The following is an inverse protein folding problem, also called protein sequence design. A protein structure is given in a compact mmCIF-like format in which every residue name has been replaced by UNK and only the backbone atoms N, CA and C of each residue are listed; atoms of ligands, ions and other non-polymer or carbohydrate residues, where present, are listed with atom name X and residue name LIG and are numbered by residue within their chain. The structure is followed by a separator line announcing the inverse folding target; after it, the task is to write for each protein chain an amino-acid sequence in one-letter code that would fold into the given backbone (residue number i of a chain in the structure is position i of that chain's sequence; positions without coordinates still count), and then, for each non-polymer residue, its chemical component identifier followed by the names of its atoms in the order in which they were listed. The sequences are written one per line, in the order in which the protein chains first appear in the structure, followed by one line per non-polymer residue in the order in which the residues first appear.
data_IF_933998496609
#
_entry.id   IF_933998496609
#
_cell.length_a   1.000
_cell.length_b   1.000
_cell.length_c   1.000
_cell.angle_alpha   90.00
_cell.angle_beta   90.00
_cell.angle_gamma   90.00
#
_symmetry.space_group_name_H-M   'P 1'
#
loop_
_entity.id
_entity.type
_entity.pdbx_description
1 polymer ?
#
# COMPACT_ATOMS: atom_id res chain seq x y z
N UNK A 1 60.79 43.13 20.64
CA UNK A 1 59.27 42.57 19.65
C UNK A 1 59.29 41.45 19.52
N UNK A 2 58.75 40.51 20.41
CA UNK A 2 58.26 39.31 19.97
C UNK A 2 57.34 38.45 19.37
N UNK A 3 57.09 37.59 18.58
CA UNK A 3 56.11 37.21 17.52
C UNK A 3 54.95 36.20 18.84
N UNK A 4 53.91 36.90 18.96
CA UNK A 4 52.81 35.80 19.34
C UNK A 4 52.37 35.23 18.36
N UNK A 5 52.58 33.80 18.57
CA UNK A 5 52.38 32.71 17.94
C UNK A 5 50.98 31.97 18.33
N UNK A 6 49.75 32.53 17.74
CA UNK A 6 48.49 32.01 17.84
C UNK A 6 48.44 30.31 17.50
N UNK A 7 48.16 29.62 18.39
CA UNK A 7 47.62 28.27 18.29
C UNK A 7 46.68 28.00 18.22
N UNK A 8 46.37 27.55 17.36
CA UNK A 8 44.78 27.88 16.13
C UNK A 8 44.48 26.34 17.20
N UNK A 9 43.28 26.56 18.23
CA UNK A 9 42.93 25.20 19.00
C UNK A 9 42.20 24.50 18.08
N UNK A 10 41.73 23.54 17.17
CA UNK A 10 40.60 23.09 16.49
C UNK A 10 39.72 22.05 17.23
N UNK A 11 38.81 22.73 18.20
CA UNK A 11 37.97 22.18 18.81
C UNK A 11 37.04 20.90 17.84
N UNK A 12 37.61 19.59 17.43
CA UNK A 12 36.64 18.90 16.75
C UNK A 12 35.43 18.15 17.97
N UNK A 13 34.36 18.97 17.65
CA UNK A 13 33.21 18.92 17.97
C UNK A 13 33.07 17.26 17.76
N UNK A 14 33.70 16.26 17.91
CA UNK A 14 32.88 14.74 17.77
C UNK A 14 31.19 15.20 18.39
N UNK A 15 30.45 14.93 17.39
CA UNK A 15 28.89 15.05 17.13
C UNK A 15 28.62 13.47 18.14
N UNK A 16 28.38 13.77 19.33
CA UNK A 16 27.46 12.30 20.22
C UNK A 16 26.03 12.58 19.19
N UNK A 17 25.87 11.28 18.02
CA UNK A 17 25.11 11.09 17.61
C UNK A 17 24.58 9.83 19.09
N UNK A 18 23.70 10.57 19.69
CA UNK A 18 23.21 9.67 20.88
C UNK A 18 21.76 10.23 21.18
N UNK A 19 21.08 9.80 20.34
CA UNK A 19 19.51 10.49 20.46
C UNK A 19 18.47 8.80 20.80
N UNK A 20 18.13 9.08 21.67
CA UNK A 20 17.61 7.48 22.07
C UNK A 20 16.68 7.34 20.86
N UNK A 21 16.43 5.71 20.86
CA UNK A 21 15.86 5.31 20.08
C UNK A 21 14.75 4.84 19.84
N UNK A 22 13.72 5.24 21.01
CA UNK A 22 13.10 4.86 21.64
C UNK A 22 11.79 6.12 22.33
N UNK A 23 12.34 6.95 22.33
CA UNK A 23 11.38 8.28 22.34
C UNK A 23 11.40 9.55 21.29
N UNK A 24 10.10 10.64 21.71
CA UNK A 24 10.29 11.68 21.08
C UNK A 24 10.05 12.28 21.88
N UNK A 25 10.63 13.46 21.84
CA UNK A 25 10.00 14.96 22.74
C UNK A 25 10.63 16.26 21.88
N UNK A 26 9.41 16.81 22.42
CA UNK A 26 9.41 18.33 21.61
C UNK A 26 8.65 19.36 22.37
N UNK A 27 8.10 20.70 22.67
CA UNK A 27 7.40 21.44 23.23
C UNK A 27 6.21 20.87 23.90
N UNK A 28 6.46 20.42 25.28
CA UNK A 28 5.65 19.46 25.93
C UNK A 28 4.55 18.57 25.29
N UNK A 29 5.01 17.93 24.18
CA UNK A 29 4.83 16.72 23.65
C UNK A 29 5.74 15.71 23.91
N UNK A 30 5.61 15.00 24.64
CA UNK A 30 6.62 13.35 24.83
C UNK A 30 5.99 12.12 24.53
N UNK A 31 6.67 11.44 23.80
CA UNK A 31 5.87 9.88 24.05
C UNK A 31 7.34 8.92 23.93
N UNK A 32 7.27 7.74 24.68
CA UNK A 32 7.71 6.84 24.65
C UNK A 32 7.54 5.59 24.04
N UNK A 33 8.23 4.40 23.96
CA UNK A 33 7.70 3.29 23.29
C UNK A 33 8.70 2.23 23.41
N UNK A 34 7.77 0.97 23.98
CA UNK A 34 8.91 -0.29 24.54
C UNK A 34 7.76 -1.48 23.83
N UNK A 35 8.77 -2.86 23.34
CA UNK A 35 8.23 -3.86 23.07
C UNK A 35 8.05 -4.78 23.77
N UNK A 36 7.29 -5.61 24.10
CA UNK A 36 6.97 -6.33 24.97
C UNK A 36 7.55 -7.88 24.52
N UNK A 37 7.52 -9.21 25.73
CA UNK A 37 7.82 -9.83 25.02
C UNK A 37 6.94 -10.82 23.90
N UNK A 38 5.24 -9.99 24.65
CA UNK A 38 4.20 -10.69 23.94
C UNK A 38 4.12 -10.13 22.29
N UNK A 39 4.99 -9.46 21.84
CA UNK A 39 5.18 -8.63 20.62
C UNK A 39 4.15 -7.29 20.49
N UNK A 40 3.95 -6.49 21.47
CA UNK A 40 3.18 -5.59 21.52
C UNK A 40 3.56 -4.55 21.75
N UNK A 41 3.74 -3.24 20.69
CA UNK A 41 4.07 -1.71 21.40
C UNK A 41 3.40 -1.05 22.07
N UNK A 42 4.03 -0.98 23.76
CA UNK A 42 3.39 -0.03 24.76
C UNK A 42 3.76 1.06 24.16
N UNK A 43 2.91 2.05 24.43
CA UNK A 43 3.43 3.69 24.17
C UNK A 43 2.89 4.49 25.71
N UNK A 44 4.07 5.32 26.01
CA UNK A 44 3.67 6.38 27.14
C UNK A 44 3.49 7.72 26.10
N UNK A 45 2.36 8.38 25.77
CA UNK A 45 2.07 9.67 25.77
C UNK A 45 1.66 10.83 26.94
N UNK A 46 2.62 11.82 26.60
CA UNK A 46 2.22 12.85 27.45
C UNK A 46 2.28 14.67 26.76
N UNK A 47 1.47 14.91 26.73
CA UNK A 47 0.89 15.86 25.70
C UNK A 47 0.43 17.37 26.64
N UNK A 48 0.66 18.20 26.23
CA UNK A 48 0.37 19.49 27.23
C UNK A 48 -1.01 20.20 25.90
N UNK A 49 -2.08 20.89 26.21
CA UNK A 49 -3.31 21.25 25.58
C UNK A 49 -2.16 22.73 24.65
N UNK A 50 -2.50 22.74 23.50
CA UNK A 50 -1.96 24.01 22.31
C UNK A 50 -2.45 24.87 23.22
N UNK A 51 -1.98 26.68 23.22
CA UNK A 51 -2.24 27.84 23.62
C UNK A 51 -3.52 27.63 24.97
N UNK A 52 -3.99 26.81 25.77
CA UNK A 52 -4.51 26.71 26.93
C UNK A 52 -6.27 26.53 26.29
N UNK A 53 -6.71 25.76 24.66
CA UNK A 53 -7.15 25.41 24.52
C UNK A 53 -8.19 24.08 25.27
N UNK A 54 -9.45 24.21 25.46
CA UNK A 54 -10.60 23.19 26.36
C UNK A 54 -10.94 22.19 25.36
N UNK A 55 -10.84 22.23 24.14
CA UNK A 55 -10.98 21.08 22.91
C UNK A 55 -9.80 20.92 21.82
N UNK A 56 -9.02 19.70 22.15
CA UNK A 56 -7.93 19.86 21.34
C UNK A 56 -7.42 18.52 21.30
N UNK A 57 -6.65 18.07 20.32
CA UNK A 57 -6.21 16.33 19.98
C UNK A 57 -4.53 16.71 19.92
N UNK A 58 -4.02 15.49 20.10
CA UNK A 58 -2.76 14.81 19.74
C UNK A 58 -2.52 13.44 19.41
N UNK A 59 -1.89 12.89 18.63
CA UNK A 59 -1.44 11.41 17.95
C UNK A 59 -0.30 11.05 18.20
N UNK A 60 0.38 9.95 17.58
CA UNK A 60 1.25 9.05 17.03
C UNK A 60 0.49 8.84 15.35
N UNK A 61 1.00 9.12 14.60
CA UNK A 61 0.97 8.33 13.11
C UNK A 61 2.27 7.89 12.40
N UNK A 62 1.87 6.71 11.62
CA UNK A 62 2.97 5.75 10.72
C UNK A 62 2.51 5.80 9.51
N UNK A 63 3.54 5.87 8.63
CA UNK A 63 3.26 5.63 7.47
C UNK A 63 3.99 6.76 6.42
N UNK A 64 3.87 6.76 5.09
CA UNK A 64 4.82 7.67 4.43
C UNK A 64 4.14 8.92 4.38
N UNK A 65 2.92 9.06 4.42
CA UNK A 65 2.20 10.60 4.53
C UNK A 65 0.84 10.14 4.39
N UNK A 66 0.25 11.38 3.99
CA UNK A 66 -1.38 11.67 5.00
C UNK A 66 -2.12 11.28 3.15
N UNK A 67 -1.37 11.14 2.51
CA UNK A 67 -1.63 10.74 1.23
C UNK A 67 -1.43 8.84 0.70
N UNK A 68 -1.34 8.13 1.56
CA UNK A 68 -0.74 6.96 0.94
C UNK A 68 -2.03 6.30 2.33
N UNK A 69 -2.16 7.22 3.53
CA UNK A 69 -3.26 6.49 4.59
C UNK A 69 -2.18 6.25 5.42
N UNK A 70 -2.08 7.47 6.85
CA UNK A 70 -1.38 7.06 7.84
C UNK A 70 -2.57 5.96 8.77
N UNK A 71 -1.80 5.21 9.32
CA UNK A 71 -2.28 5.12 10.89
C UNK A 71 -2.05 5.92 11.90
N UNK A 72 -2.97 5.95 12.47
CA UNK A 72 -3.05 7.49 13.71
C UNK A 72 -3.90 6.96 14.48
N UNK A 73 -3.16 6.69 15.77
CA UNK A 73 -3.83 6.81 17.38
C UNK A 73 -3.31 7.86 18.15
N UNK A 74 -4.51 8.31 17.91
CA UNK A 74 -4.61 9.52 18.54
C UNK A 74 -5.74 9.90 20.19
N UNK A 75 -5.17 10.91 20.78
CA UNK A 75 -6.09 11.01 21.88
C UNK A 75 -6.65 12.68 21.79
N UNK A 76 -7.98 12.39 22.20
CA UNK A 76 -8.84 13.82 21.37
C UNK A 76 -9.25 14.06 23.23
N UNK A 77 -9.18 15.38 23.25
CA UNK A 77 -9.71 15.73 24.33
C UNK A 77 -11.14 17.06 24.37
N UNK A 78 -12.05 16.53 24.82
CA UNK A 78 -13.08 17.36 24.83
C UNK A 78 -14.13 17.21 25.85
N UNK A 79 -14.58 18.71 26.28
CA UNK A 79 -15.24 18.87 27.17
C UNK A 79 -14.59 18.35 28.43
N UNK A 80 -13.57 18.50 29.32
CA UNK A 80 -12.52 18.18 29.86
C UNK A 80 -11.98 16.69 29.93
N UNK A 81 -12.59 15.92 28.84
CA UNK A 81 -12.67 14.41 29.04
C UNK A 81 -11.43 14.47 28.00
N UNK A 82 -10.81 13.30 28.36
CA UNK A 82 -9.72 12.69 27.25
C UNK A 82 -10.01 10.82 26.89
N UNK A 83 -9.93 10.73 25.34
CA UNK A 83 -10.65 9.59 24.77
C UNK A 83 -9.39 9.36 24.12
N UNK A 84 -8.81 8.04 23.84
CA UNK A 84 -8.06 7.41 22.95
C UNK A 84 -9.16 7.25 21.40
N UNK A 85 -8.31 7.25 19.93
CA UNK A 85 -8.98 6.82 19.23
C UNK A 85 -8.33 6.60 18.23
N UNK A 86 -8.38 5.35 17.52
CA UNK A 86 -8.05 4.94 16.35
C UNK A 86 -8.56 5.06 14.95
N UNK A 87 -7.64 5.81 14.02
CA UNK A 87 -8.18 6.43 13.01
C UNK A 87 -7.24 6.50 11.61
N UNK A 88 -7.96 6.69 10.48
CA UNK A 88 -7.03 6.62 9.21
C UNK A 88 -7.08 7.70 8.67
N UNK A 89 -5.93 8.23 8.00
CA UNK A 89 -5.58 9.35 7.22
C UNK A 89 -6.37 9.29 5.81
N UNK A 90 -7.47 10.11 5.54
CA UNK A 90 -8.19 9.73 4.19
C UNK A 90 -7.59 11.10 2.88
N UNK A 91 -7.22 12.22 3.74
CA UNK A 91 -6.58 13.35 2.73
C UNK A 91 -6.20 14.49 3.82
N UNK A 92 -6.30 15.36 3.01
CA UNK A 92 -5.10 16.50 3.52
C UNK A 92 -6.46 17.30 4.65
N UNK A 93 -6.23 17.51 6.00
CA UNK A 93 -6.80 17.65 7.09
C UNK A 93 -7.69 16.66 7.23
N UNK A 94 -7.90 15.45 6.73
CA UNK A 94 -9.15 15.00 7.19
C UNK A 94 -8.95 13.08 7.95
N UNK A 95 -9.35 12.78 8.74
CA UNK A 95 -9.40 11.36 9.23
C UNK A 95 -10.63 10.73 9.49
N UNK A 96 -10.59 9.12 9.37
CA UNK A 96 -11.70 8.73 9.66
C UNK A 96 -11.68 8.00 10.78
N UNK A 97 -12.77 7.57 11.85
CA UNK A 97 -12.80 6.26 12.61
C UNK A 97 -12.55 5.49 12.10
N UNK A 98 -11.53 4.40 12.20
CA UNK A 98 -11.46 3.11 11.87
C UNK A 98 -12.63 2.44 12.17
N UNK A 99 -13.16 1.54 11.42
CA UNK A 99 -14.17 0.59 11.88
C UNK A 99 -13.67 -0.52 12.81
N UNK A 100 -12.48 -0.50 13.17
CA UNK A 100 -11.74 -1.39 14.55
C UNK A 100 -11.08 -0.72 14.67
N UNK A 101 -10.79 -0.68 16.30
CA UNK A 101 -9.89 -0.05 16.99
C UNK A 101 -9.17 -1.22 17.39
N UNK A 102 -7.70 -1.56 17.20
CA UNK A 102 -6.30 -2.08 17.05
C UNK A 102 -5.88 -1.24 18.31
N UNK A 103 -5.36 -0.47 18.88
CA UNK A 103 -5.04 -0.22 20.05
C UNK A 103 -6.05 -0.25 21.31
N UNK A 104 -5.21 -0.42 22.58
CA UNK A 104 -5.86 -0.94 23.81
C UNK A 104 -5.52 0.19 24.75
N UNK A 105 -6.72 0.91 25.16
CA UNK A 105 -6.12 1.59 25.80
C UNK A 105 -5.72 1.21 27.64
N UNK A 106 -4.79 1.34 27.89
CA UNK A 106 -4.34 0.97 29.86
C UNK A 106 -4.91 2.07 30.34
N UNK A 107 -4.35 3.52 30.46
CA UNK A 107 -4.97 4.46 31.30
C UNK A 107 -5.05 5.89 30.21
N UNK A 108 -5.71 6.46 30.96
CA UNK A 108 -5.58 8.08 30.23
C UNK A 108 -6.44 9.01 31.54
N UNK A 109 -5.18 10.09 31.66
CA UNK A 109 -5.62 11.12 32.78
C UNK A 109 -5.46 12.13 32.11
N UNK A 110 -5.82 13.28 32.28
CA UNK A 110 -5.69 14.38 32.13
C UNK A 110 -6.21 15.69 33.25
N UNK A 111 -4.86 16.27 33.63
CA UNK A 111 -4.43 16.81 34.62
C UNK A 111 -4.20 18.89 34.25
N UNK A 112 -4.40 19.18 34.69
CA UNK A 112 -3.75 20.99 34.54
C UNK A 112 -3.99 21.00 33.06
N UNK A 113 -4.42 20.48 31.86
CA UNK A 113 -4.69 21.32 30.57
C UNK A 113 -3.64 19.85 29.92
N UNK A 114 -2.88 19.13 30.85
CA UNK A 114 -2.09 17.71 30.19
C UNK A 114 -2.88 16.60 30.27
N UNK A 115 -2.42 15.61 29.33
CA UNK A 115 -2.72 14.34 29.31
C UNK A 115 -1.73 13.49 29.20
N UNK A 116 -1.55 12.63 29.89
CA UNK A 116 -1.10 11.32 30.28
C UNK A 116 -1.54 9.85 29.78
N UNK A 117 -1.57 9.45 28.68
CA UNK A 117 -1.89 8.54 27.66
C UNK A 117 -1.28 6.86 27.89
N UNK A 118 -1.35 5.80 28.18
CA UNK A 118 -1.22 4.44 28.55
C UNK A 118 -1.56 3.92 27.52
N UNK A 119 -0.65 3.26 26.17
CA UNK A 119 -1.69 2.18 25.55
C UNK A 119 -1.44 1.48 24.76
N UNK A 120 -1.48 -0.08 24.13
CA UNK A 120 -0.88 -0.63 23.40
C UNK A 120 -1.22 -0.99 22.14
N UNK A 121 -0.47 -1.57 20.95
CA UNK A 121 -0.71 -2.79 20.13
C UNK A 121 -0.19 -3.46 19.34
N UNK A 122 -0.33 -4.13 18.86
CA UNK A 122 0.21 -5.36 17.88
C UNK A 122 1.67 -4.49 17.16
N UNK A 123 2.53 -5.09 17.25
CA UNK A 123 4.01 -4.80 16.87
C UNK A 123 3.92 -5.48 15.58
N UNK A 124 2.97 -6.63 14.86
CA UNK A 124 2.71 -6.96 13.44
C UNK A 124 1.50 -6.88 13.11
N UNK A 125 0.55 -6.68 12.11
CA UNK A 125 -0.31 -6.35 12.24
C UNK A 125 -0.91 -6.69 10.71
N UNK A 126 -1.92 -7.93 10.26
CA UNK A 126 -2.34 -8.37 9.41
C UNK A 126 -3.92 -7.28 8.86
N UNK A 127 -3.97 -5.90 9.50
CA UNK A 127 -5.44 -5.74 9.20
C UNK A 127 -5.00 -4.13 8.46
N UNK A 128 -5.61 -4.08 7.45
CA UNK A 128 -5.35 -3.35 6.31
C UNK A 128 -5.65 -1.35 6.39
N UNK A 129 -5.67 -0.95 7.56
CA UNK A 129 -5.63 0.40 8.03
C UNK A 129 -4.35 0.43 8.59
N UNK A 130 -3.67 -0.53 9.46
CA UNK A 130 -2.61 -0.88 10.51
C UNK A 130 -1.11 -0.79 9.49
N UNK A 131 -0.47 -0.08 10.25
CA UNK A 131 0.88 -0.04 10.02
C UNK A 131 1.91 -1.13 11.05
N UNK A 132 2.62 -2.07 10.46
CA UNK A 132 3.11 -2.95 11.31
C UNK A 132 4.46 -1.95 11.69
N UNK A 133 4.79 -2.19 13.08
CA UNK A 133 5.59 -1.22 13.57
C UNK A 133 7.25 -2.18 13.59
N UNK A 134 6.70 -3.06 13.55
CA UNK A 134 8.38 -4.00 13.71
C UNK A 134 9.59 -3.54 12.49
N UNK A 135 8.98 -2.77 11.02
CA UNK A 135 10.04 -2.11 10.37
C UNK A 135 10.46 -1.06 10.30
N UNK A 136 11.56 -0.47 9.69
CA UNK A 136 11.36 0.67 9.30
C UNK A 136 10.49 1.87 8.06
N UNK A 137 9.61 2.22 8.96
CA UNK A 137 9.43 3.49 8.45
C UNK A 137 9.16 5.02 9.57
N UNK A 138 8.59 5.66 8.92
CA UNK A 138 8.59 7.25 9.03
C UNK A 138 7.19 7.03 10.10
N UNK A 139 7.50 8.04 11.20
CA UNK A 139 6.69 8.11 12.19
C UNK A 139 6.34 9.80 12.02
N UNK A 140 5.02 10.55 12.35
CA UNK A 140 4.85 11.50 12.35
C UNK A 140 4.27 11.78 13.98
N UNK A 141 4.89 12.69 14.52
CA UNK A 141 4.26 13.56 15.68
C UNK A 141 4.30 14.71 15.89
N UNK A 142 2.75 15.22 15.71
CA UNK A 142 1.80 16.13 16.01
C UNK A 142 2.02 16.92 17.06
N UNK A 143 3.36 17.50 17.24
CA UNK A 143 3.54 17.77 18.62
C UNK A 143 2.79 19.09 18.89
N UNK A 144 2.78 20.21 17.73
CA UNK A 144 1.72 20.55 18.56
C UNK A 144 -0.08 21.09 18.52
N UNK A 145 -0.25 19.27 18.52
CA UNK A 145 -1.42 19.13 18.20
C UNK A 145 -2.27 20.09 17.38
N UNK A 146 -3.88 19.86 17.62
CA UNK A 146 -4.79 20.70 17.02
C UNK A 146 -5.95 20.86 17.87
N UNK A 147 -6.87 21.61 16.70
CA UNK A 147 -8.13 21.58 17.67
C UNK A 147 -9.02 20.89 17.24
N UNK A 148 -10.12 20.66 17.87
CA UNK A 148 -11.37 19.90 17.54
C UNK A 148 -13.03 20.53 17.54
N UNK A 149 -13.34 20.41 16.56
CA UNK A 149 -14.82 21.05 16.52
C UNK A 149 -16.02 20.38 16.99
N UNK A 150 -15.56 19.18 18.27
CA UNK A 150 -16.54 18.73 18.55
C UNK A 150 -17.02 17.13 17.93
N UNK A 151 -17.50 16.39 18.53
CA UNK A 151 -17.83 15.01 18.34
C UNK A 151 -16.68 14.09 17.42
N UNK A 152 -15.45 14.66 18.32
CA UNK A 152 -14.49 13.76 17.18
C UNK A 152 -13.53 14.47 15.90
N UNK A 153 -14.56 15.14 15.82
CA UNK A 153 -14.09 16.46 14.21
C UNK A 153 -13.22 16.99 14.63
N UNK A 154 -11.86 16.69 13.93
CA UNK A 154 -10.72 17.41 13.80
C UNK A 154 -10.23 18.51 12.99
N UNK A 155 -9.90 19.63 13.22
CA UNK A 155 -9.11 20.42 12.28
C UNK A 155 -7.20 20.12 12.21
N UNK A 156 -6.86 20.82 11.17
CA UNK A 156 -5.23 20.92 10.77
C UNK A 156 -4.77 21.20 12.24
N UNK A 157 -3.19 20.55 12.42
CA UNK A 157 -2.75 20.75 13.17
C UNK A 157 -2.17 22.14 13.52
N UNK A 158 -1.86 22.91 14.46
CA UNK A 158 -1.08 24.15 14.47
C UNK A 158 -0.18 24.40 13.53
N UNK A 159 0.86 23.19 13.56
CA UNK A 159 2.00 23.02 13.39
C UNK A 159 2.60 22.02 12.06
N UNK A 160 3.47 21.68 11.18
CA UNK A 160 3.75 20.50 10.49
C UNK A 160 4.77 19.32 11.56
N UNK A 161 3.45 18.87 11.50
CA UNK A 161 4.37 17.35 12.30
C UNK A 161 5.83 17.14 11.90
N UNK A 162 6.51 16.36 12.81
CA UNK A 162 8.36 16.31 13.02
C UNK A 162 7.86 14.73 12.10
N UNK A 163 8.53 14.48 11.29
CA UNK A 163 8.51 12.90 11.04
C UNK A 163 10.17 12.78 11.31
N UNK A 164 9.83 11.26 12.03
CA UNK A 164 11.62 10.81 12.02
C UNK A 164 11.11 8.94 11.20
N UNK A 165 12.53 8.55 10.78
CA UNK A 165 12.66 7.19 10.50
C UNK A 165 12.76 6.66 11.62
N UNK A 166 11.56 5.54 12.21
CA UNK A 166 11.82 4.71 13.53
C UNK A 166 11.94 3.18 12.97
N UNK A 167 12.92 2.39 13.14
CA UNK A 167 13.57 1.34 12.70
C UNK A 167 13.71 0.53 13.85
N UNK A 168 13.70 -1.23 13.89
CA UNK A 168 14.21 -2.04 14.51
C UNK A 168 13.50 -2.10 15.97
N UNK A 169 12.65 -1.20 16.15
CA UNK A 169 12.09 -1.32 17.28
C UNK A 169 11.98 -2.37 18.33
N UNK A 170 11.79 -3.82 17.46
CA UNK A 170 11.93 -5.00 18.24
C UNK A 170 13.13 -5.81 18.76
N UNK A 171 14.20 -4.69 18.33
CA UNK A 171 15.57 -5.20 19.01
C UNK A 171 16.09 -4.09 19.79
N UNK A 172 15.50 -2.51 19.63
CA UNK A 172 16.04 -1.59 20.01
C UNK A 172 15.27 -1.05 21.41
N UNK A 173 14.06 -1.58 21.35
CA UNK A 173 13.09 -0.68 22.09
C UNK A 173 12.27 -1.72 23.44
N UNK A 174 13.60 -2.95 23.41
CA UNK A 174 12.99 -3.91 24.22
C UNK A 174 12.48 -3.17 25.77
N UNK A 175 11.18 -3.60 26.94
CA UNK A 175 10.94 -3.31 27.89
C UNK A 175 12.42 -3.81 29.02
N UNK A 176 12.52 -3.67 29.97
CA UNK A 176 13.60 -4.12 30.29
C UNK A 176 13.05 -5.21 31.60
N UNK A 177 13.75 -6.74 31.54
CA UNK A 177 13.54 -7.53 32.70
C UNK A 177 12.82 -7.23 33.41
N UNK A 178 11.91 -6.77 33.99
CA UNK A 178 11.33 -6.26 35.53
C UNK A 178 10.80 -5.55 35.01
N UNK A 179 9.86 -4.47 34.15
CA UNK A 179 8.84 -3.72 34.16
C UNK A 179 7.78 -4.46 33.84
N UNK A 180 6.72 -5.34 35.22
CA UNK A 180 6.11 -6.10 34.80
C UNK A 180 4.87 -5.35 34.54
N UNK A 181 4.21 -5.76 33.44
CA UNK A 181 2.85 -5.59 33.11
C UNK A 181 1.71 -6.44 34.23
N UNK A 182 0.88 -5.79 34.87
CA UNK A 182 0.34 -6.35 36.09
C UNK A 182 -0.96 -7.81 35.60
N UNK A 183 0.60 -8.50 35.51
CA UNK A 183 -0.33 -10.30 36.24
C UNK A 183 0.23 -10.77 36.97
N UNK A 184 -0.03 -10.92 37.61
CA UNK A 184 0.50 -11.86 38.94
C UNK A 184 0.99 -12.98 39.07
N UNK A 185 2.73 -13.93 39.17
CA UNK A 185 2.97 -14.76 39.61
C UNK A 185 1.38 -16.21 39.08
N UNK A 186 2.30 -16.47 38.31
CA UNK A 186 1.49 -18.49 37.70
C UNK A 186 3.20 -18.84 37.79
N UNK A 187 2.55 -20.45 38.52
CA UNK A 187 3.79 -20.98 38.48
C UNK A 187 4.67 -21.67 37.50
N UNK A 188 5.33 -22.11 37.21
CA UNK A 188 6.44 -22.55 35.91
C UNK A 188 6.22 -23.53 35.66
N UNK A 189 5.81 -24.05 35.93
CA UNK A 189 4.81 -25.52 35.35
C UNK A 189 3.40 -25.15 34.65
N UNK A 190 2.89 -23.64 34.84
CA UNK A 190 1.81 -23.43 33.72
C UNK A 190 2.08 -22.58 32.72
N UNK A 191 3.46 -22.02 33.37
CA UNK A 191 3.97 -21.24 31.85
C UNK A 191 4.44 -22.56 31.17
N UNK A 192 5.26 -23.47 31.17
CA UNK A 192 5.74 -24.66 30.11
C UNK A 192 4.29 -25.19 29.14
N UNK A 193 2.87 -25.40 30.03
CA UNK A 193 2.03 -26.02 29.49
C UNK A 193 1.22 -24.64 28.40
N UNK A 194 1.35 -23.89 28.62
CA UNK A 194 1.27 -22.34 28.05
C UNK A 194 1.83 -22.49 26.74
N UNK A 195 3.46 -22.54 26.72
CA UNK A 195 3.78 -22.20 25.86
C UNK A 195 3.96 -23.64 24.70
N UNK A 196 3.97 -24.75 25.04
CA UNK A 196 3.39 -25.64 24.41
C UNK A 196 2.12 -25.80 23.25
N UNK A 197 1.05 -25.17 24.27
CA UNK A 197 -0.43 -24.65 23.48
C UNK A 197 -0.14 -23.87 22.14
N UNK A 198 0.77 -22.56 22.91
CA UNK A 198 0.76 -21.56 21.73
C UNK A 198 1.65 -22.02 20.36
N UNK A 199 2.67 -22.92 20.66
CA UNK A 199 3.31 -23.43 19.55
C UNK A 199 2.09 -24.27 18.89
N UNK A 200 1.47 -24.91 19.41
CA UNK A 200 0.47 -25.56 18.59
C UNK A 200 -0.92 -24.92 17.37
N UNK A 201 -1.14 -23.64 18.29
CA UNK A 201 -1.98 -22.91 18.19
C UNK A 201 -1.56 -21.73 16.85
N UNK A 202 -0.32 -21.37 17.05
CA UNK A 202 0.80 -20.73 16.26
C UNK A 202 0.69 -21.59 14.71
N UNK A 203 1.11 -22.81 14.76
CA UNK A 203 1.09 -23.74 13.79
C UNK A 203 -0.35 -23.97 13.06
N UNK A 204 -1.38 -23.97 13.88
CA UNK A 204 -2.51 -24.25 12.86
C UNK A 204 -3.00 -22.58 12.38
N UNK A 205 -3.29 -21.53 13.41
CA UNK A 205 -3.48 -20.52 12.84
C UNK A 205 -2.66 -20.02 11.84
N UNK A 206 -1.19 -20.41 11.09
CA UNK A 206 -0.07 -19.83 10.39
C UNK A 206 -0.68 -20.74 9.28
N UNK A 207 -1.32 -22.52 9.61
CA UNK A 207 -1.21 -22.76 8.23
C UNK A 207 -3.24 -22.20 7.83
N UNK A 208 -4.05 -22.08 8.56
CA UNK A 208 -5.23 -21.01 7.67
C UNK A 208 -5.02 -19.72 7.56
N UNK A 209 -3.94 -19.05 8.10
CA UNK A 209 -3.64 -17.62 7.50
C UNK A 209 -3.03 -17.58 5.98
N UNK A 210 -1.87 -18.72 6.25
CA UNK A 210 -1.55 -18.92 4.53
C UNK A 210 -2.84 -19.07 3.36
N UNK A 211 -3.79 -19.53 3.46
CA UNK A 211 -4.83 -20.17 2.62
C UNK A 211 -5.61 -19.24 2.42
N UNK A 212 -5.70 -18.01 3.00
CA UNK A 212 -6.58 -16.95 2.82
C UNK A 212 -5.95 -15.83 2.09
N UNK A 213 -4.68 -15.89 2.48
CA UNK A 213 -3.76 -14.71 1.34
C UNK A 213 -3.11 -14.83 0.16
N UNK A 214 -4.01 -15.78 -0.98
CA UNK A 214 -3.65 -16.31 -1.96
C UNK A 214 -4.73 -16.17 -2.64
N UNK A 215 -5.76 -15.27 -2.62
CA UNK A 215 -6.99 -15.13 -3.08
C UNK A 215 -7.64 -14.20 -2.13
N UNK A 216 -8.70 -13.83 -3.48
CA UNK A 216 -9.43 -12.33 -2.82
C UNK A 216 -11.23 -12.51 -3.51
N UNK A 217 -11.82 -12.56 -2.58
CA UNK A 217 -13.36 -12.51 -3.09
C UNK A 217 -14.14 -11.42 -2.81
N UNK A 218 -14.98 -10.57 -3.24
CA UNK A 218 -15.65 -9.56 -3.03
C UNK A 218 -16.79 -9.58 -4.39
N UNK A 219 -18.08 -9.75 -3.69
CA UNK A 219 -18.89 -9.28 -4.32
C UNK A 219 -18.93 -10.55 -5.89
N UNK A 220 -19.00 -10.10 -7.01
CA UNK A 220 -18.41 -10.76 -8.06
C UNK A 220 -17.29 -10.95 -8.52
N UNK A 221 -15.99 -10.52 -8.07
CA UNK A 221 -14.94 -10.42 -8.32
C UNK A 221 -13.94 -11.25 -7.11
N UNK A 222 -13.34 -12.30 -7.94
CA UNK A 222 -13.26 -13.44 -7.12
C UNK A 222 -11.30 -13.61 -8.45
N UNK A 223 -10.58 -13.09 -7.23
CA UNK A 223 -8.94 -13.44 -7.92
C UNK A 223 -8.38 -14.41 -7.21
N UNK A 224 -7.62 -15.62 -7.56
CA UNK A 224 -6.97 -16.42 -7.10
C UNK A 224 -5.30 -16.78 -7.54
N UNK A 225 -4.39 -16.53 -6.90
CA UNK A 225 -2.94 -16.66 -7.45
C UNK A 225 -1.98 -17.62 -6.71
N UNK A 226 -1.02 -17.67 -7.28
CA UNK A 226 0.24 -18.84 -6.80
C UNK A 226 1.51 -18.28 -7.67
N UNK A 227 2.06 -18.61 -7.03
CA UNK A 227 4.05 -18.82 -7.49
C UNK A 227 3.82 -20.34 -8.28
N UNK A 228 4.75 -20.01 -9.54
CA UNK A 228 5.12 -20.98 -10.49
C UNK A 228 5.93 -20.68 -11.84
N UNK A 229 7.36 -20.96 -10.55
CA UNK A 229 8.74 -21.03 -12.18
C UNK A 229 9.13 -19.55 -11.88
N UNK A 230 9.04 -18.66 -10.67
CA UNK A 230 9.56 -17.47 -10.42
C UNK A 230 8.57 -16.63 -10.84
N UNK A 231 7.24 -16.62 -10.80
CA UNK A 231 6.27 -15.69 -11.82
C UNK A 231 4.91 -15.97 -10.96
N UNK A 232 4.15 -15.09 -10.80
CA UNK A 232 2.54 -15.32 -9.59
C UNK A 232 1.58 -15.13 -11.17
N UNK A 233 1.37 -16.32 -11.34
CA UNK A 233 -0.16 -16.57 -12.54
C UNK A 233 -1.77 -16.15 -11.20
N UNK A 234 -2.40 -15.42 -11.76
CA UNK A 234 -3.50 -15.02 -11.52
C UNK A 234 -4.89 -15.41 -12.21
N UNK A 235 -5.68 -16.17 -11.67
CA UNK A 235 -7.51 -16.23 -11.72
C UNK A 235 -8.15 -15.57 -11.59
N UNK A 236 -7.95 -14.81 -12.52
CA UNK A 236 -9.60 -13.80 -12.54
C UNK A 236 -10.89 -13.85 -12.86
N UNK A 237 -11.75 -14.05 -12.14
CA UNK A 237 -13.40 -14.07 -12.69
C UNK A 237 -13.87 -12.95 -11.79
N UNK A 238 -14.99 -12.55 -12.66
CA UNK A 238 -15.76 -11.44 -12.09
C UNK A 238 -16.73 -11.50 -13.30
N UNK A 239 -18.05 -10.78 -12.99
CA UNK A 239 -19.30 -10.58 -13.78
C UNK A 239 -18.96 -8.90 -14.12
N UNK A 240 -19.49 -8.61 -15.29
CA UNK A 240 -19.61 -7.77 -16.00
C UNK A 240 -20.71 -6.39 -15.43
N UNK A 241 -20.14 -5.50 -15.22
CA UNK A 241 -21.61 -4.27 -15.26
C UNK A 241 -22.71 -4.67 -15.85
N UNK A 242 -23.64 -4.68 -14.89
CA UNK A 242 -25.37 -4.46 -16.39
C UNK A 242 -24.94 -3.50 -17.01
N UNK A 243 -25.40 -4.04 -18.46
CA UNK A 243 -25.14 -3.29 -19.61
C UNK A 243 -24.00 -2.28 -20.34
N UNK A 244 -23.00 -2.71 -19.20
CA UNK A 244 -21.43 -2.24 -19.81
C UNK A 244 -20.58 -3.30 -21.01
N UNK A 245 -21.00 -2.33 -22.08
CA UNK A 245 -19.87 -3.11 -23.16
C UNK A 245 -18.67 -2.69 -22.95
N UNK A 246 -17.96 -1.87 -22.81
CA UNK A 246 -17.03 -1.18 -22.41
C UNK A 246 -16.72 -0.84 -20.67
N UNK A 247 -16.07 -1.81 -20.23
CA UNK A 247 -15.16 -1.80 -19.00
C UNK A 247 -14.01 -2.32 -18.12
N UNK A 248 -13.69 -2.32 -17.09
CA UNK A 248 -12.33 -2.64 -16.78
C UNK A 248 -12.43 -3.17 -15.59
N UNK A 249 -11.47 -4.23 -15.34
CA UNK A 249 -10.66 -4.46 -13.72
C UNK A 249 -9.38 -4.99 -13.89
N UNK A 250 -8.62 -4.79 -12.56
CA UNK A 250 -7.45 -4.90 -12.32
C UNK A 250 -6.98 -6.17 -11.31
N UNK A 251 -6.08 -5.83 -10.72
CA UNK A 251 -4.75 -5.73 -9.54
C UNK A 251 -3.75 -4.97 -9.91
N UNK A 252 -3.42 -4.13 -8.66
CA UNK A 252 -2.61 -3.22 -8.79
C UNK A 252 -1.47 -3.38 -7.24
N UNK A 253 -0.41 -3.18 -7.96
CA UNK A 253 0.38 -3.70 -6.45
C UNK A 253 1.41 -2.19 -5.68
N UNK A 254 1.95 -1.97 -4.94
CA UNK A 254 2.55 -0.37 -4.33
C UNK A 254 1.58 0.37 -3.57
N UNK A 255 2.05 1.14 -2.73
CA UNK A 255 2.14 1.68 -2.06
C UNK A 255 0.36 3.61 -2.10
N UNK A 256 -0.02 3.42 -3.31
CA UNK A 256 -0.72 3.94 -3.51
C UNK A 256 -0.56 4.73 -4.92
N UNK A 257 -1.70 5.60 -5.65
CA UNK A 257 -2.09 6.45 -7.01
C UNK A 257 -0.47 7.36 -6.84
N UNK A 258 0.56 8.00 -5.98
CA UNK A 258 1.04 8.59 -6.00
C UNK A 258 2.03 8.48 -5.86
N UNK A 259 2.74 7.05 -5.55
CA UNK A 259 4.05 6.32 -5.56
C UNK A 259 3.89 5.88 -7.15
N UNK A 260 2.92 5.65 -7.68
CA UNK A 260 2.90 4.72 -8.80
C UNK A 260 2.60 3.57 -8.16
N UNK A 261 1.08 2.91 -8.81
CA UNK A 261 0.87 1.97 -8.78
C UNK A 261 1.03 0.97 -10.01
N UNK A 262 1.65 -0.35 -10.28
CA UNK A 262 1.99 -0.74 -11.12
C UNK A 262 0.38 -1.79 -11.07
N UNK A 263 -0.04 -2.10 -12.33
CA UNK A 263 -1.17 -2.07 -12.64
C UNK A 263 -1.21 -3.64 -13.50
N UNK A 264 -2.22 -4.69 -13.46
CA UNK A 264 -2.25 -5.70 -14.27
C UNK A 264 -3.91 -5.14 -14.37
N UNK A 265 -4.34 -5.27 -15.48
CA UNK A 265 -5.73 -4.62 -16.27
C UNK A 265 -6.54 -5.67 -17.25
N UNK A 266 -7.57 -6.09 -16.56
CA UNK A 266 -8.30 -6.49 -18.01
C UNK A 266 -9.28 -5.65 -18.26
N UNK A 267 -9.47 -5.05 -19.49
CA UNK A 267 -9.92 -4.70 -19.71
C UNK A 267 -11.48 -5.40 -21.21
N UNK A 268 -12.56 -4.69 -21.22
CA UNK A 268 -13.33 -5.38 -22.31
C UNK A 268 -13.97 -3.84 -23.19
N UNK A 269 -13.60 -3.93 -24.42
CA UNK A 269 -14.00 -2.81 -25.33
C UNK A 269 -14.87 -3.76 -26.72
N UNK A 270 -16.22 -3.35 -26.53
CA UNK A 270 -16.89 -4.30 -27.83
C UNK A 270 -16.73 -5.76 -28.06
N UNK A 271 -16.84 -6.03 -27.23
CA UNK A 271 -16.65 -8.31 -26.89
C UNK A 271 -14.93 -8.00 -26.60
N UNK A 272 -14.26 -7.30 -27.56
CA UNK A 272 -12.91 -7.72 -27.14
C UNK A 272 -11.88 -7.70 -25.57
N UNK A 273 -11.23 -8.79 -25.35
CA UNK A 273 -10.58 -8.93 -24.12
C UNK A 273 -9.32 -8.36 -24.43
N UNK A 274 -8.29 -7.22 -23.30
CA UNK A 274 -7.24 -7.40 -23.43
C UNK A 274 -6.75 -7.66 -21.88
N UNK A 275 -5.28 -7.72 -21.93
CA UNK A 275 -4.92 -7.56 -20.04
C UNK A 275 -4.16 -6.61 -20.77
N UNK A 276 -3.69 -5.22 -20.00
CA UNK A 276 -2.19 -4.37 -19.84
C UNK A 276 -1.96 -4.71 -18.87
N UNK A 277 -0.39 -4.34 -18.42
CA UNK A 277 0.29 -3.94 -17.68
C UNK A 277 0.32 -2.26 -17.72
N UNK A 278 0.36 -1.36 -16.49
CA UNK A 278 -0.04 0.16 -16.61
C UNK A 278 0.40 0.25 -15.15
N UNK A 279 0.78 1.38 -15.23
CA UNK A 279 1.46 2.58 -14.09
C UNK A 279 0.14 3.39 -14.08
N UNK A 280 0.35 3.64 -12.54
CA UNK A 280 -0.59 4.98 -12.30
C UNK A 280 0.01 5.86 -12.39
N UNK A 281 -0.37 7.05 -12.85
CA UNK A 281 0.17 8.90 -12.83
C UNK A 281 -0.40 9.23 -12.07
N UNK A 282 -0.39 9.48 -10.58
CA UNK A 282 -1.07 10.54 -9.73
C UNK A 282 -2.54 9.92 -9.55
N UNK A 283 -3.62 11.19 -9.71
CA UNK A 283 -4.68 11.17 -9.59
C UNK A 283 -4.98 11.46 -11.23
N UNK A 284 -4.58 11.15 -12.08
CA UNK A 284 -4.44 11.30 -13.84
C UNK A 284 -4.73 9.87 -14.28
N UNK A 285 -4.93 9.32 -13.87
CA UNK A 285 -5.24 8.02 -13.84
C UNK A 285 -4.20 6.52 -14.47
N UNK A 286 -4.27 5.29 -14.87
CA UNK A 286 -3.04 4.80 -15.35
C UNK A 286 -2.72 5.19 -16.83
N UNK A 287 -1.69 5.30 -16.74
CA UNK A 287 -1.27 5.17 -18.92
C UNK A 287 -0.18 3.37 -18.95
N UNK A 288 -0.50 2.87 -20.32
CA UNK A 288 0.24 1.76 -20.67
C UNK A 288 1.45 1.97 -19.86
N UNK A 289 2.34 0.95 -19.39
CA UNK A 289 3.42 0.70 -19.32
C UNK A 289 4.38 0.57 -20.53
N UNK A 290 5.78 1.13 -20.69
CA UNK A 290 6.44 0.84 -21.67
C UNK A 290 6.87 -0.47 -22.32
N UNK A 291 7.25 -1.07 -21.24
CA UNK A 291 7.49 -2.88 -20.84
C UNK A 291 6.16 -2.95 -20.81
N UNK A 292 6.02 -4.23 -20.69
CA UNK A 292 4.41 -5.37 -20.68
C UNK A 292 5.28 -6.20 -20.11
N UNK A 293 5.21 -6.89 -18.75
CA UNK A 293 5.46 -7.67 -18.08
C UNK A 293 4.39 -8.95 -17.56
N UNK A 294 3.73 -8.52 -18.70
CA UNK A 294 1.83 -9.39 -18.38
C UNK A 294 2.29 -11.01 -19.45
N UNK A 295 2.08 -11.82 -18.98
CA UNK A 295 1.74 -12.97 -20.20
C UNK A 295 0.60 -13.57 -19.78
N UNK A 296 -0.62 -13.24 -20.74
CA UNK A 296 -1.89 -13.62 -20.60
C UNK A 296 -2.23 -15.30 -21.59
N UNK A 297 -2.00 -16.15 -20.31
CA UNK A 297 -2.69 -17.78 -20.87
C UNK A 297 -3.64 -17.90 -21.51
N UNK A 298 -5.32 -17.21 -21.12
CA UNK A 298 -6.67 -17.42 -21.39
C UNK A 298 -7.27 -16.14 -21.07
N UNK A 299 -8.68 -16.06 -22.30
CA UNK A 299 -9.15 -15.05 -21.86
C UNK A 299 -10.43 -15.65 -22.53
N UNK A 300 -11.50 -15.50 -21.97
CA UNK A 300 -13.02 -15.57 -21.73
C UNK A 300 -13.82 -14.46 -21.29
N UNK A 301 -15.19 -14.54 -22.13
CA UNK A 301 -16.49 -13.86 -21.13
C UNK A 301 -17.56 -14.50 -21.87
N UNK A 302 -18.36 -14.87 -21.26
CA UNK A 302 -19.76 -16.26 -21.13
C UNK A 302 -20.59 -15.96 -20.58
N UNK A 303 -22.07 -15.59 -20.95
CA UNK A 303 -22.96 -15.27 -19.51
C UNK A 303 -22.92 -14.39 -18.58
N UNK A 304 -21.94 -12.83 -19.38
CA UNK A 304 -21.26 -11.50 -18.38
C UNK A 304 -20.19 -12.27 -17.70
N UNK A 305 -20.10 -13.27 -17.69
CA UNK A 305 -18.72 -13.55 -16.57
C UNK A 305 -17.25 -13.75 -17.61
N UNK A 306 -16.81 -12.62 -17.18
CA UNK A 306 -15.31 -12.24 -17.28
C UNK A 306 -14.35 -13.76 -16.12
N UNK A 307 -13.68 -14.26 -17.42
CA UNK A 307 -12.19 -14.64 -17.13
C UNK A 307 -11.06 -14.52 -17.46
N UNK A 308 -10.01 -14.31 -16.82
CA UNK A 308 -8.89 -13.92 -17.27
C UNK A 308 -7.74 -14.61 -16.31
N UNK A 309 -6.43 -15.71 -17.31
CA UNK A 309 -5.71 -16.79 -16.63
C UNK A 309 -4.23 -15.66 -17.58
N UNK A 310 -3.49 -14.96 -16.26
CA UNK A 310 -2.44 -14.63 -16.62
C UNK A 310 -0.92 -14.53 -15.51
N UNK A 311 -0.22 -13.98 -16.28
CA UNK A 311 1.12 -13.93 -14.92
C UNK A 311 2.04 -12.50 -15.12
N UNK A 312 2.75 -12.51 -14.24
CA UNK A 312 4.33 -11.42 -14.25
C UNK A 312 5.19 -12.35 -13.08
N UNK A 313 6.19 -11.76 -13.65
CA UNK A 313 7.24 -12.24 -12.45
C UNK A 313 7.32 -11.61 -11.19
N UNK A 314 7.89 -12.34 -9.85
CA UNK A 314 7.95 -12.01 -8.85
C UNK A 314 8.61 -10.71 -8.52
N UNK A 315 9.92 -10.40 -9.79
CA UNK A 315 10.39 -9.27 -9.28
C UNK A 315 11.07 -9.44 -10.98
N UNK A 316 10.46 -7.85 -11.86
CA UNK A 316 11.08 -7.61 -12.62
C UNK A 316 12.34 -6.96 -13.04
N UNK A 317 12.57 -6.61 -14.19
CA UNK A 317 13.29 -5.75 -14.49
C UNK A 317 12.86 -4.07 -14.84
N UNK A 318 12.04 -4.07 -14.92
CA UNK A 318 11.34 -2.85 -15.38
C UNK A 318 11.36 -1.85 -14.21
N UNK A 319 12.03 -0.61 -13.91
CA UNK A 319 12.01 0.01 -12.90
C UNK A 319 10.33 0.95 -12.19
N UNK A 320 9.77 0.56 -13.31
CA UNK A 320 8.17 1.40 -13.16
C UNK A 320 7.33 0.04 -12.37
N UNK A 321 8.10 -0.99 -11.93
CA UNK A 321 7.48 -2.00 -11.92
C UNK A 321 7.44 -2.33 -9.97
N UNK A 322 6.27 -2.87 -9.11
CA UNK A 322 6.94 -3.18 -7.48
C UNK A 322 7.25 -4.53 -8.02
N UNK A 323 8.58 -4.79 -6.85
CA UNK A 323 8.74 -6.09 -7.10
C UNK A 323 7.09 -6.49 -5.99
N UNK A 324 7.11 -8.00 -5.82
CA UNK A 324 5.70 -9.05 -5.32
C UNK A 324 6.22 -9.88 -4.54
N UNK A 325 7.61 -10.30 -4.46
CA UNK A 325 8.20 -11.34 -4.04
C UNK A 325 8.23 -11.32 -2.44
N UNK A 326 8.11 -9.62 -1.71
CA UNK A 326 7.91 -9.41 -0.58
C UNK A 326 6.69 -9.12 -0.54
N UNK A 327 5.87 -8.57 1.01
CA UNK A 327 5.43 -7.88 1.13
C UNK A 327 4.78 -6.58 0.76
N UNK A 328 3.74 -6.22 -0.16
CA UNK A 328 3.72 -5.60 -0.83
C UNK A 328 1.74 -5.50 -0.61
N UNK A 329 1.72 -3.74 -0.67
CA UNK A 329 0.22 -3.22 -1.05
C UNK A 329 -0.36 -4.29 -2.10
N UNK A 330 -1.41 -4.65 -2.41
CA UNK A 330 -2.39 -5.07 -3.27
C UNK A 330 -3.52 -4.25 -3.75
N UNK A 331 -4.29 -3.55 -4.81
CA UNK A 331 -5.50 -2.78 -4.49
C UNK A 331 -6.17 -4.06 -5.89
N UNK A 332 -7.31 -4.07 -5.18
CA UNK A 332 -8.22 -4.67 -5.85
C UNK A 332 -9.70 -4.25 -5.96
N UNK A 333 -9.54 -3.37 -7.17
CA UNK A 333 -10.57 -2.49 -7.85
C UNK A 333 -11.59 -3.38 -8.19
N UNK A 334 -12.82 -4.18 -7.22
CA UNK A 334 -13.14 -4.95 -7.27
C UNK A 334 -14.56 -4.70 -8.13
N UNK A 335 -14.66 -3.42 -7.77
CA UNK A 335 -15.91 -2.45 -9.08
C UNK A 335 -16.03 -2.31 -10.24
N UNK A 336 -14.56 -2.27 -10.42
CA UNK A 336 -14.35 -2.09 -11.75
C UNK A 336 -14.05 -0.49 -12.03
N UNK A 337 -14.13 -0.23 -13.07
CA UNK A 337 -14.82 0.94 -13.71
C UNK A 337 -15.02 1.47 -15.32
N UNK A 338 -15.40 2.66 -16.27
CA UNK A 338 -16.06 1.94 -17.54
C UNK A 338 -14.57 3.03 -18.41
N UNK A 339 -15.05 2.29 -19.63
CA UNK A 339 -13.54 2.49 -20.72
C UNK A 339 -14.23 3.43 -21.10
N UNK A 340 -13.32 4.40 -22.03
CA UNK A 340 -13.90 5.92 -22.56
C UNK A 340 -14.25 5.52 -24.25
N UNK A 341 -13.60 4.32 -24.27
CA UNK A 341 -13.49 3.79 -25.70
C UNK A 341 -11.67 3.41 -26.05
N UNK A 342 -11.11 3.51 -26.97
CA UNK A 342 -9.77 3.21 -27.37
C UNK A 342 -8.98 2.87 -26.13
N UNK A 343 -9.04 1.95 -25.19
CA UNK A 343 -8.51 1.29 -24.03
C UNK A 343 -8.14 1.98 -23.28
N UNK A 344 -9.01 3.60 -23.28
CA UNK A 344 -9.10 4.44 -22.09
C UNK A 344 -9.95 4.21 -20.99
N UNK A 345 -9.06 4.45 -19.76
CA UNK A 345 -9.09 4.29 -18.39
C UNK A 345 -10.58 5.34 -18.12
N UNK A 346 -11.35 5.14 -17.48
CA UNK A 346 -11.97 6.17 -16.39
C UNK A 346 -11.73 5.53 -15.09
N UNK A 347 -12.20 7.02 -14.03
CA UNK A 347 -11.79 6.20 -12.58
C UNK A 347 -12.90 5.17 -12.28
N UNK A 348 -12.00 4.13 -11.43
CA UNK A 348 -13.07 3.35 -10.82
C UNK A 348 -14.81 3.49 -10.80
N UNK A 349 -15.22 2.70 -9.85
CA UNK A 349 -16.40 3.43 -9.62
C UNK A 349 -17.01 3.39 -7.86
N UNK A 350 -15.72 2.34 -7.84
CA UNK A 350 -15.86 2.16 -5.81
C UNK A 350 -14.45 2.22 -5.75
N UNK A 351 -13.75 2.83 -4.69
CA UNK A 351 -12.78 2.59 -3.77
C UNK A 351 -11.73 1.16 -3.48
N UNK A 352 -10.99 1.20 -4.80
CA UNK A 352 -10.38 -0.41 -4.34
C UNK A 352 -10.08 -0.66 -3.47
N UNK A 353 -10.29 -1.98 -3.11
CA UNK A 353 -10.16 -2.47 -1.31
C UNK A 353 -8.39 -2.98 -1.86
N UNK A 354 -7.75 -2.76 -0.71
CA UNK A 354 -6.12 -2.54 -0.26
C UNK A 354 -5.93 -3.95 0.23
N UNK A 355 -5.56 -4.35 0.14
CA UNK A 355 -4.69 -6.08 1.06
C UNK A 355 -3.10 -6.24 1.28
N UNK A 356 -2.48 -6.19 2.54
CA UNK A 356 -1.39 -6.68 2.58
C UNK A 356 -1.00 -7.87 2.27
N UNK A 357 0.04 -8.12 0.89
CA UNK A 357 0.14 -9.93 0.76
C UNK A 357 1.53 -10.02 0.79
N UNK A 358 1.71 -10.73 1.78
CA UNK A 358 3.29 -11.49 2.10
C UNK A 358 3.83 -12.61 1.42
N UNK A 359 5.57 -13.06 1.12
CA UNK A 359 6.01 -13.94 0.99
C UNK A 359 4.97 -15.01 -0.19
N UNK A 360 4.50 -14.19 -1.32
CA UNK A 360 3.89 -15.43 -2.24
C UNK A 360 4.51 -16.42 -2.67
N UNK A 361 5.48 -16.34 -2.68
CA UNK A 361 6.91 -17.26 -3.12
C UNK A 361 6.76 -18.50 -2.19
N UNK A 362 6.61 -18.58 -0.93
CA UNK A 362 6.23 -19.61 -0.12
C UNK A 362 4.91 -19.82 0.00
N UNK A 363 4.30 -18.58 0.54
CA UNK A 363 2.99 -19.22 1.32
C UNK A 363 1.51 -19.58 -0.02
N UNK A 364 1.96 -18.55 -1.40
CA UNK A 364 0.83 -19.53 -2.50
C UNK A 364 1.58 -20.30 -3.71
N UNK A 365 1.69 -21.65 -3.17
CA UNK A 365 2.02 -22.73 -4.44
C UNK A 365 0.88 -23.28 -4.58
N UNK A 366 0.52 -23.66 -6.30
CA UNK A 366 -0.43 -23.97 -6.90
C UNK A 366 -0.66 -25.45 -5.99
N UNK A 367 -2.06 -25.68 -5.77
CA UNK A 367 -2.44 -26.85 -4.94
C UNK A 367 -2.41 -27.77 -6.32
N UNK A 368 -2.24 -29.20 -5.47
CA UNK A 368 -1.96 -30.50 -6.68
C UNK A 368 -3.55 -30.69 -7.13
N UNK A 369 -4.55 -30.26 -6.70
CA UNK A 369 -5.57 -30.47 -7.26
C UNK A 369 -6.42 -29.09 -7.84
N UNK A 370 -5.69 -28.46 -8.01
CA UNK A 370 -6.22 -27.63 -9.25
C UNK A 370 -6.11 -27.73 -11.11
N UNK A 371 -6.85 -28.34 -11.43
CA UNK A 371 -6.22 -28.98 -13.02
C UNK A 371 -6.94 -27.27 -14.02
N UNK A 372 -6.76 -26.53 -13.61
CA UNK A 372 -7.20 -25.05 -14.35
C UNK A 372 -6.14 -24.93 -15.46
N UNK A 373 -5.10 -25.28 -15.09
CA UNK A 373 -3.94 -25.52 -16.40
C UNK A 373 -3.34 -27.26 -16.42
N UNK A 374 -2.54 -27.54 -17.78
CA UNK A 374 -1.69 -28.90 -18.05
C UNK A 374 -0.60 -28.00 -17.51
N UNK A 375 0.47 -29.12 -17.30
CA UNK A 375 1.79 -28.15 -16.71
C UNK A 375 2.37 -27.65 -17.71
N UNK A 376 2.55 -26.58 -17.53
CA UNK A 376 3.46 -25.31 -18.15
C UNK A 376 5.17 -25.65 -18.17
N UNK A 377 5.81 -26.60 -18.13
CA UNK A 377 7.10 -27.11 -18.37
C UNK A 377 7.09 -28.38 -19.40
N UNK A 378 7.29 -27.73 -20.84
CA UNK A 378 7.72 -28.44 -21.56
C UNK A 378 7.24 -27.87 -23.12
N UNK A 379 7.77 -26.39 -23.25
CA UNK A 379 8.46 -26.11 -24.86
C UNK A 379 9.40 -24.85 -25.08
N UNK A 380 10.45 -25.79 -24.20
CA UNK A 380 12.08 -25.11 -24.86
C UNK A 380 12.29 -25.88 -26.82
N UNK A 381 10.76 -24.99 -27.21
CA UNK A 381 11.48 -24.89 -29.32
C UNK A 381 12.60 -23.79 -28.95
N UNK A 382 13.53 -24.84 -30.20
CA UNK A 382 14.55 -23.98 -30.28
C UNK A 382 14.78 -23.48 -31.30
N UNK A 383 14.32 -21.77 -31.91
CA UNK A 383 14.11 -21.12 -32.98
C UNK A 383 15.93 -21.78 -33.31
N UNK A 384 16.05 -23.09 -34.49
CA UNK A 384 17.26 -22.92 -35.10
C UNK A 384 16.76 -22.68 -36.36
N UNK A 385 17.45 -21.89 -36.62
CA UNK A 385 17.68 -20.99 -38.14
C UNK A 385 17.91 -22.30 -38.84
N UNK A 386 16.75 -22.18 -39.81
CA UNK A 386 16.91 -22.45 -41.65
C UNK A 386 16.03 -22.21 -42.22
N UNK A 387 16.60 -20.54 -43.02
CA UNK A 387 16.20 -20.12 -44.62
C UNK A 387 16.54 -21.23 -45.10
N UNK A 388 16.35 -21.31 -46.16
CA UNK A 388 16.46 -21.68 -47.71
C UNK A 388 15.23 -21.63 -48.55
N UNK A 389 15.71 -21.30 -49.67
CA UNK A 389 14.48 -20.51 -50.68
C UNK A 389 13.82 -21.26 -51.84
N UNK A 390 12.44 -20.70 -51.40
CA UNK A 390 11.45 -21.71 -52.58
C UNK A 390 11.56 -20.50 -54.22
N UNK A 391 11.91 -20.25 -54.88
CA UNK A 391 12.03 -20.40 -56.00
C UNK A 391 10.49 -19.67 -57.03
N UNK A 392 9.77 -19.20 -57.10
CA UNK A 392 8.83 -18.99 -58.23
C UNK A 392 8.12 -19.81 -58.98
N UNK A 393 7.04 -19.82 -59.54
CA UNK A 393 7.19 -18.54 -60.58
C UNK A 393 5.94 -17.59 -61.37
N UNK A 394 6.75 -16.34 -62.01
CA UNK A 394 5.51 -15.61 -62.51
C UNK A 394 4.48 -16.24 -63.26
N UNK A 395 3.30 -15.66 -63.56
CA UNK A 395 2.79 -15.31 -64.90
C UNK A 395 1.54 -14.69 -64.39
N UNK A 396 0.75 -13.28 -64.93
CA UNK A 396 -0.51 -13.36 -65.01
C UNK A 396 -0.72 -11.26 -65.36
N UNK A 397 -0.57 -10.93 -66.00
CA UNK A 397 -0.85 -9.44 -66.65
C UNK A 397 -2.68 -9.11 -66.58
N UNK A 398 -2.77 -8.27 -65.73
CA UNK A 398 -3.99 -7.44 -66.02
C UNK A 398 -3.69 -6.17 -65.38
N UNK A 399 -4.11 -5.30 -66.75
CA UNK A 399 -4.27 -3.92 -66.76
C UNK A 399 -5.04 -2.93 -65.90
N UNK A 400 -4.76 -2.16 -65.03
CA UNK A 400 -5.08 -1.05 -64.44
C UNK A 400 -4.76 0.20 -65.29
N UNK A 401 -6.16 1.08 -66.28
CA UNK A 401 -6.02 2.22 -66.70
C UNK A 401 -5.89 3.20 -65.81
N UNK A 402 -4.91 4.30 -66.07
CA UNK A 402 -4.93 5.31 -65.43
C UNK A 402 -6.34 6.32 -65.69
N UNK A 403 -6.92 6.80 -64.87
CA UNK A 403 -7.67 8.15 -64.54
C UNK A 403 -6.58 9.45 -63.71
N UNK A 404 -6.98 10.58 -63.87
CA UNK A 404 -5.67 11.59 -64.01
C UNK A 404 -6.37 12.68 -63.48
N UNK A 405 -6.25 13.03 -62.42
CA UNK A 405 -6.42 15.08 -61.90
C UNK A 405 -7.78 15.38 -60.97
N UNK A 406 -7.81 16.42 -60.55
CA UNK A 406 -6.83 17.33 -60.25
C UNK A 406 -6.71 16.97 -58.32
N UNK A 407 -5.64 17.88 -58.13
CA UNK A 407 -5.33 18.64 -56.72
C UNK A 407 -6.45 19.83 -56.44
N UNK A 408 -6.74 19.78 -55.58
CA UNK A 408 -6.87 21.37 -54.54
C UNK A 408 -6.70 21.67 -53.27
N UNK A 409 -5.17 22.69 -53.50
CA UNK A 409 -4.52 23.33 -52.24
C UNK A 409 -5.21 23.48 -51.24
N UNK A 410 -5.33 23.83 -49.55
CA UNK A 410 -5.72 24.33 -48.89
C UNK A 410 -5.25 24.91 -47.68
N UNK A 411 -4.58 25.86 -47.64
CA UNK A 411 -3.99 26.55 -46.43
C UNK A 411 -4.38 26.29 -45.01
N UNK A 412 -3.07 26.21 -44.24
CA UNK A 412 -2.44 26.80 -43.31
C UNK A 412 -3.37 27.79 -42.39
N UNK A 413 -4.13 27.52 -40.72
CA UNK A 413 -4.01 28.71 -40.04
C UNK A 413 -4.00 27.75 -38.47
N UNK A 414 -3.14 28.39 -38.13
CA UNK A 414 -2.82 27.76 -36.68
C UNK A 414 -3.48 29.17 -35.99
N UNK A 415 -4.26 28.34 -34.63
CA UNK A 415 -5.28 28.98 -34.03
C UNK A 415 -4.58 28.66 -32.60
N UNK A 416 -4.21 29.72 -31.98
CA UNK A 416 -3.59 30.18 -30.79
C UNK A 416 -4.71 30.54 -29.43
N UNK A 417 -5.46 29.40 -28.52
CA UNK A 417 -6.38 29.86 -27.65
C UNK A 417 -5.98 29.85 -26.41
N UNK A 418 -6.10 31.37 -26.03
CA UNK A 418 -5.05 31.16 -24.55
C UNK A 418 -6.58 32.04 -23.99
N UNK A 419 -6.77 31.47 -22.41
CA UNK A 419 -7.21 32.18 -21.28
C UNK A 419 -8.34 30.93 -21.01
N UNK A 420 -9.22 31.01 -19.54
CA UNK A 420 -8.70 31.58 -18.45
C UNK A 420 -8.34 31.19 -17.58
N UNK A 421 -7.75 31.52 -16.53
CA UNK A 421 -8.04 31.37 -14.70
C UNK A 421 -9.40 31.83 -14.31
N UNK A 422 -10.19 31.26 -13.23
CA UNK A 422 -10.93 31.93 -12.64
C UNK A 422 -11.86 30.92 -11.25
N UNK A 423 -11.80 30.67 -10.46
CA UNK A 423 -12.67 30.47 -8.83
C UNK A 423 -13.81 29.33 -9.31
N UNK A 424 -13.17 28.09 -7.91
CA UNK A 424 -13.92 27.92 -7.10
C UNK A 424 -13.33 27.08 -6.35
#
# INVERSE_FOLDING_TARGET
MLPVLSLLVVIATSATTSEASCSFQRDGYEVSWTVGTDQRVHFQLNATAPANQSNWWTAIAFGEGHNTGLDIIMVIVENNQARLMDRKSVSYGGSVPTQWQHTTKESIRLENGRVYASFYRALVTNILDDNPLGNCMPWAFPFSGGVTLGDGKIVQHFQIPERRHICNIATRCLASPGETSPIASLDDKELQKIEDEKEIISTNQQVQTTLEQCSFQKNDYNLRWWEEGGQVVFDLRTKAPKDAQNWWTAVGFGNGHIAGLDVLMAMVENGTIRVFDRKSVSYAGSVLDEQQDVTVYNTSLRDGTLQVLFSRPLITDDPQDNPIDQCAIWAFPYSGGTNAGNWKVVMHNEVPERRRICDVALNCKRSPTDNSILPLLTVRQRFSNNLSPISAPLNGAISLQHRSIPFSSCLIASLVYIGYFLFF
#
